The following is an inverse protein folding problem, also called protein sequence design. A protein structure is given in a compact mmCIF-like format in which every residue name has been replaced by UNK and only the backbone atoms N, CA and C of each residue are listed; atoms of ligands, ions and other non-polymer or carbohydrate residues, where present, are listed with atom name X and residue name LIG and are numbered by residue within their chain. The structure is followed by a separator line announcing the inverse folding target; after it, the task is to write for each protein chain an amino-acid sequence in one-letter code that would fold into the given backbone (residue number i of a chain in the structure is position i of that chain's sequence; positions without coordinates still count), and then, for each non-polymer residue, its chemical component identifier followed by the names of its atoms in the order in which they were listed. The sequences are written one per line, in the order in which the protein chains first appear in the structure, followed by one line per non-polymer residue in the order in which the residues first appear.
data_IF_908949662696
#
_entry.id   IF_908949662696
#
_cell.length_a   1.000
_cell.length_b   1.000
_cell.length_c   1.000
_cell.angle_alpha   90.00
_cell.angle_beta   90.00
_cell.angle_gamma   90.00
#
_symmetry.space_group_name_H-M   'P 1'
#
loop_
_entity.id
_entity.type
_entity.pdbx_description
1 polymer ?
#
# COMPACT_ATOMS: atom_id res chain seq x y z
N UNK A 1 -4.85 -14.83 -9.37
CA UNK A 1 -4.93 -14.64 -10.94
C UNK A 1 -4.27 -12.93 -11.09
N UNK A 2 -4.98 -11.88 -10.97
CA UNK A 2 -4.89 -10.53 -11.37
C UNK A 2 -3.86 -9.55 -10.56
N UNK A 3 -3.26 -10.48 -9.41
CA UNK A 3 -2.48 -9.14 -9.12
C UNK A 3 -0.76 -8.99 -9.83
N UNK A 4 -0.29 -10.51 -10.32
CA UNK A 4 0.68 -10.47 -11.27
C UNK A 4 0.50 -9.35 -12.39
N UNK A 5 -0.45 -9.02 -13.41
CA UNK A 5 -0.35 -8.71 -14.39
C UNK A 5 -0.38 -7.20 -14.25
N UNK A 6 -1.50 -7.00 -12.81
CA UNK A 6 -1.85 -5.78 -12.56
C UNK A 6 -1.25 -4.73 -11.76
N UNK A 7 0.09 -5.18 -10.48
CA UNK A 7 1.42 -4.81 -10.37
C UNK A 7 2.53 -4.02 -11.70
N UNK A 8 2.40 -5.47 -12.57
CA UNK A 8 3.28 -5.06 -14.01
C UNK A 8 3.04 -4.08 -14.54
N UNK A 9 1.53 -3.89 -14.97
CA UNK A 9 1.42 -2.93 -16.02
C UNK A 9 1.19 -1.31 -15.23
N UNK A 10 0.54 -1.35 -14.08
CA UNK A 10 0.38 -0.48 -13.25
C UNK A 10 1.54 0.34 -12.71
N UNK A 11 2.50 -0.67 -11.95
CA UNK A 11 4.04 0.15 -12.13
C UNK A 11 4.91 0.14 -13.00
N UNK A 12 4.86 -0.47 -14.30
CA UNK A 12 5.64 0.04 -15.18
C UNK A 12 5.20 1.19 -15.72
N UNK A 13 4.00 1.43 -15.77
CA UNK A 13 2.86 2.84 -16.12
C UNK A 13 3.26 4.07 -15.54
N UNK A 14 3.56 3.87 -14.41
CA UNK A 14 3.37 4.75 -13.38
C UNK A 14 5.27 5.29 -13.36
N UNK A 15 5.66 4.31 -13.94
CA UNK A 15 7.49 4.52 -14.02
C UNK A 15 7.44 5.41 -15.83
N UNK A 16 6.90 5.22 -16.03
CA UNK A 16 6.93 5.58 -17.51
C UNK A 16 6.36 7.02 -17.63
N UNK A 17 5.70 7.66 -16.35
CA UNK A 17 4.90 8.93 -16.32
C UNK A 17 6.19 9.43 -15.59
N UNK A 18 7.08 8.85 -14.85
CA UNK A 18 8.16 10.01 -14.11
C UNK A 18 9.05 10.58 -15.03
N UNK A 19 9.47 9.88 -16.10
CA UNK A 19 10.37 10.70 -17.38
C UNK A 19 10.16 11.13 -18.60
N UNK A 20 9.35 12.00 -18.61
CA UNK A 20 9.62 12.88 -19.61
C UNK A 20 10.76 13.48 -19.58
N UNK A 21 11.98 13.44 -20.82
CA UNK A 21 13.66 13.44 -19.67
C UNK A 21 14.04 14.78 -20.21
N UNK A 22 13.21 15.57 -21.26
CA UNK A 22 13.74 16.90 -21.61
C UNK A 22 13.18 17.78 -20.83
N UNK A 23 11.89 18.04 -20.51
CA UNK A 23 11.18 19.07 -19.83
C UNK A 23 11.20 18.58 -18.15
N UNK A 24 11.09 17.85 -17.64
CA UNK A 24 10.34 17.42 -16.26
C UNK A 24 11.51 16.55 -15.36
N UNK A 25 12.83 16.58 -15.71
CA UNK A 25 13.72 15.59 -14.90
C UNK A 25 14.57 15.46 -14.00
N UNK A 26 14.86 17.08 -13.65
CA UNK A 26 14.41 17.47 -12.23
C UNK A 26 13.39 17.92 -11.49
N UNK A 27 11.93 18.05 -11.67
CA UNK A 27 11.07 18.31 -11.30
C UNK A 27 10.74 16.85 -10.34
N UNK A 28 11.38 15.45 -11.84
CA UNK A 28 10.44 14.41 -11.72
C UNK A 28 11.51 13.65 -10.59
N UNK A 29 13.18 13.99 -10.36
CA UNK A 29 14.19 13.20 -9.21
C UNK A 29 13.46 13.88 -8.35
N UNK A 30 13.10 15.03 -8.25
CA UNK A 30 12.98 16.18 -6.65
C UNK A 30 11.51 15.33 -5.91
N UNK A 31 10.32 14.93 -6.96
CA UNK A 31 9.23 14.43 -6.60
C UNK A 31 9.75 12.89 -6.25
N UNK A 32 10.14 12.54 -6.96
CA UNK A 32 10.04 10.81 -6.24
C UNK A 32 11.38 10.99 -5.33
N UNK A 33 12.22 11.39 -5.02
CA UNK A 33 13.11 11.18 -3.60
C UNK A 33 12.45 12.40 -2.64
N UNK A 34 11.11 12.86 -2.79
CA UNK A 34 10.18 13.37 -1.72
C UNK A 34 9.68 12.48 -1.53
N UNK A 35 9.07 11.50 -2.10
CA UNK A 35 7.95 10.59 -2.14
C UNK A 35 8.59 9.80 -1.88
N UNK A 36 9.75 9.44 -1.73
CA UNK A 36 10.23 7.99 -0.64
C UNK A 36 10.71 8.56 0.58
N UNK A 37 11.15 9.40 0.94
CA UNK A 37 10.93 10.57 2.23
C UNK A 37 10.07 10.10 3.09
N UNK A 38 8.78 11.00 2.41
CA UNK A 38 7.89 10.21 2.97
C UNK A 38 7.55 9.05 3.78
N UNK A 39 7.42 8.07 2.49
CA UNK A 39 7.48 6.75 2.50
C UNK A 39 8.05 6.10 3.81
N UNK A 40 9.70 6.54 3.82
CA UNK A 40 10.44 6.32 5.02
C UNK A 40 9.95 6.64 6.26
N UNK A 41 9.23 7.93 6.17
CA UNK A 41 8.89 8.46 7.36
C UNK A 41 7.37 8.01 8.36
N UNK A 42 6.67 7.82 7.33
CA UNK A 42 5.90 7.25 7.42
C UNK A 42 5.71 5.85 7.79
N UNK A 43 7.27 4.55 7.02
CA UNK A 43 6.83 3.48 7.61
C UNK A 43 7.82 3.29 8.94
N UNK A 44 8.63 4.44 9.44
CA UNK A 44 9.09 4.37 10.88
C UNK A 44 8.14 4.61 11.63
N UNK A 45 7.82 5.92 11.57
CA UNK A 45 6.19 6.35 11.95
C UNK A 45 5.33 5.27 12.68
N UNK A 46 4.68 4.74 11.50
CA UNK A 46 3.69 3.30 11.18
C UNK A 46 4.50 2.35 12.17
N UNK A 47 5.85 2.08 11.94
CA UNK A 47 6.35 0.73 12.75
C UNK A 47 6.41 1.05 14.50
N UNK A 48 6.79 2.33 14.19
CA UNK A 48 7.01 2.77 16.08
C UNK A 48 5.60 2.92 16.98
N UNK A 49 4.88 3.33 16.20
CA UNK A 49 3.27 3.61 17.39
C UNK A 49 2.65 2.12 17.43
N UNK A 50 3.26 1.16 16.35
CA UNK A 50 2.32 -0.24 16.24
C UNK A 50 3.33 -1.32 17.21
N UNK A 51 4.72 -0.89 17.49
CA UNK A 51 5.47 -1.38 17.96
C UNK A 51 5.25 -1.19 19.85
N UNK A 52 5.01 0.42 19.73
CA UNK A 52 4.45 0.55 20.89
C UNK A 52 3.00 0.25 21.77
N UNK A 53 2.08 0.42 20.40
CA UNK A 53 0.69 -0.45 20.90
C UNK A 53 1.10 -2.14 20.86
N UNK A 54 2.10 -2.75 20.88
CA UNK A 54 2.54 -4.10 21.08
C UNK A 54 3.03 -4.20 22.39
N UNK A 55 3.98 -3.56 22.49
CA UNK A 55 4.76 -3.54 24.02
C UNK A 55 3.45 -2.99 25.18
N UNK A 56 2.61 -2.47 24.44
CA UNK A 56 1.46 -1.73 25.85
C UNK A 56 0.09 -3.60 26.39
N UNK A 57 0.80 -4.38 25.16
CA UNK A 57 -0.23 -6.14 25.60
C UNK A 57 -1.73 -5.91 24.50
N UNK A 58 -1.82 -4.53 23.85
CA UNK A 58 -3.07 -4.72 23.04
C UNK A 58 -3.21 -5.31 22.02
N UNK A 59 -2.44 -5.89 21.17
CA UNK A 59 -2.37 -6.66 20.01
C UNK A 59 -2.13 -7.91 21.10
N UNK A 60 -2.16 -8.52 22.07
CA UNK A 60 -2.32 -9.72 22.40
C UNK A 60 -3.43 -10.67 22.43
N UNK A 61 -3.59 -11.32 21.19
CA UNK A 61 -4.21 -12.30 21.21
C UNK A 61 -3.76 -13.87 21.20
N UNK A 62 -4.49 -14.78 21.78
CA UNK A 62 -4.23 -16.31 21.64
C UNK A 62 -4.92 -16.78 20.64
N UNK A 63 -4.19 -16.82 19.52
CA UNK A 63 -5.08 -17.56 18.29
C UNK A 63 -4.72 -18.43 19.08
N UNK A 64 -6.18 -19.50 19.22
CA UNK A 64 -6.26 -21.01 19.80
C UNK A 64 -5.06 -21.54 18.80
N UNK A 65 -4.43 -22.50 19.17
CA UNK A 65 -2.99 -22.90 18.10
C UNK A 65 -3.61 -24.34 17.19
N UNK A 66 -4.00 -24.25 16.57
CA UNK A 66 -4.49 -25.02 15.50
C UNK A 66 -2.88 -25.26 15.02
N UNK A 67 -2.56 -26.87 15.49
CA UNK A 67 -1.64 -27.06 15.56
C UNK A 67 -0.68 -26.45 14.44
N UNK A 68 0.29 -25.41 14.94
CA UNK A 68 1.25 -24.66 14.36
C UNK A 68 2.49 -26.47 14.59
N UNK A 69 2.41 -27.11 13.44
CA UNK A 69 3.32 -28.17 13.12
C UNK A 69 4.54 -28.01 12.45
N UNK A 70 4.76 -26.50 12.80
CA UNK A 70 6.46 -26.04 13.16
C UNK A 70 5.71 -24.78 13.66
N UNK A 71 7.08 -24.25 14.59
CA UNK A 71 7.39 -23.11 14.91
C UNK A 71 8.16 -22.30 14.01
N UNK A 72 7.32 -21.39 13.34
CA UNK A 72 8.15 -20.30 11.84
C UNK A 72 8.46 -19.69 13.03
N UNK A 73 10.09 -20.12 13.27
CA UNK A 73 11.17 -19.15 14.10
C UNK A 73 11.75 -18.46 12.79
N UNK A 74 11.60 -17.66 12.80
CA UNK A 74 12.11 -16.64 11.78
C UNK A 74 13.91 -16.31 12.01
N UNK A 75 14.16 -17.56 12.57
CA UNK A 75 16.03 -17.97 12.85
C UNK A 75 16.20 -18.42 11.32
N UNK A 76 16.63 -17.65 11.31
CA UNK A 76 17.65 -17.64 9.45
C UNK A 76 16.81 -16.75 8.55
N UNK A 77 15.71 -15.99 8.57
CA UNK A 77 15.81 -15.00 7.36
C UNK A 77 16.45 -13.82 7.64
N UNK A 78 17.24 -14.00 6.46
CA UNK A 78 18.33 -13.30 5.81
C UNK A 78 17.75 -12.07 5.07
N UNK A 79 17.17 -10.79 5.74
CA UNK A 79 16.70 -10.16 4.34
C UNK A 79 17.61 -9.41 3.45
N UNK A 80 18.98 -10.08 3.62
CA UNK A 80 19.78 -9.80 1.67
C UNK A 80 19.09 -10.67 1.14
N UNK A 81 18.72 -12.14 1.66
CA UNK A 81 18.52 -13.19 0.51
C UNK A 81 17.04 -12.95 -0.14
N UNK A 82 16.22 -12.18 0.68
CA UNK A 82 14.87 -11.47 0.48
C UNK A 82 15.17 -10.83 -0.83
N UNK A 83 16.12 -9.53 -0.55
CA UNK A 83 16.54 -8.62 -2.00
C UNK A 83 17.45 -9.17 -3.02
N UNK A 84 18.14 -10.36 -2.83
CA UNK A 84 18.57 -10.69 -4.00
C UNK A 84 17.35 -11.94 -5.00
N UNK A 85 16.70 -12.56 -3.91
CA UNK A 85 15.58 -13.00 -4.47
C UNK A 85 14.41 -12.06 -5.25
N UNK A 86 14.64 -10.67 -5.16
CA UNK A 86 13.79 -10.09 -5.20
C UNK A 86 13.98 -9.62 -7.19
N UNK A 87 15.79 -9.99 -7.26
CA UNK A 87 16.10 -10.34 -9.07
C UNK A 87 15.84 -11.53 -9.32
N UNK A 88 14.66 -11.73 -10.31
CA UNK A 88 14.20 -13.16 -10.84
C UNK A 88 15.82 -13.77 -11.70
N UNK A 89 15.40 -14.61 -11.89
CA UNK A 89 16.62 -15.45 -12.75
C UNK A 89 15.73 -16.14 -13.91
N UNK A 90 14.55 -16.22 -13.57
CA UNK A 90 13.70 -16.21 -15.10
C UNK A 90 12.39 -15.21 -14.73
N UNK A 91 11.87 -14.43 -15.74
CA UNK A 91 11.11 -13.51 -16.11
C UNK A 91 9.32 -14.44 -16.26
N UNK A 92 9.79 -15.35 -16.38
CA UNK A 92 8.29 -16.45 -16.83
C UNK A 92 8.32 -17.25 -15.30
N UNK A 93 9.17 -17.25 -14.22
CA UNK A 93 8.88 -18.33 -13.25
C UNK A 93 8.52 -17.18 -12.23
N UNK A 94 9.02 -15.92 -12.42
CA UNK A 94 8.39 -14.59 -11.66
C UNK A 94 6.76 -13.86 -11.39
N UNK A 95 6.27 -14.66 -12.93
CA UNK A 95 5.36 -14.35 -12.95
C UNK A 95 3.85 -15.83 -12.94
N UNK A 96 5.04 -17.27 -13.03
CA UNK A 96 3.71 -18.05 -12.61
C UNK A 96 3.52 -18.56 -11.21
N UNK A 97 4.15 -17.51 -10.08
CA UNK A 97 3.96 -17.69 -8.54
C UNK A 97 3.62 -15.97 -8.15
N UNK A 98 2.41 -16.85 -7.31
CA UNK A 98 2.04 -15.43 -6.09
C UNK A 98 2.97 -14.97 -4.91
N UNK A 99 3.60 -16.21 -4.88
CA UNK A 99 4.80 -15.79 -3.95
C UNK A 99 6.47 -14.97 -4.16
N UNK A 100 6.30 -14.91 -5.55
CA UNK A 100 7.15 -13.87 -6.53
C UNK A 100 6.88 -12.68 -6.88
N UNK A 101 5.60 -11.96 -6.39
CA UNK A 101 5.31 -10.21 -6.12
C UNK A 101 6.80 -9.51 -6.23
N UNK A 102 7.51 -9.70 -5.12
CA UNK A 102 8.65 -8.86 -5.42
C UNK A 102 9.22 -8.93 -6.51
N UNK A 103 10.02 -9.80 -6.99
CA UNK A 103 10.45 -10.12 -8.51
C UNK A 103 9.55 -9.10 -9.63
N UNK A 104 8.42 -9.42 -9.13
CA UNK A 104 7.23 -8.51 -10.36
C UNK A 104 7.52 -7.49 -10.59
N UNK A 105 7.60 -7.03 -9.20
CA UNK A 105 7.66 -5.30 -8.81
C UNK A 105 9.05 -5.17 -9.33
N UNK A 106 10.29 -5.78 -9.00
CA UNK A 106 11.48 -5.26 -9.98
C UNK A 106 11.41 -5.40 -11.40
N UNK A 107 10.75 -6.66 -11.92
CA UNK A 107 10.82 -6.62 -13.54
C UNK A 107 9.96 -4.99 -13.82
N UNK A 108 9.11 -5.25 -13.26
CA UNK A 108 7.83 -3.93 -13.80
C UNK A 108 8.88 -2.53 -13.66
N UNK A 109 9.87 -2.23 -12.53
CA UNK A 109 10.39 -1.19 -12.42
C UNK A 109 11.54 -0.84 -13.64
N UNK A 110 12.26 -2.35 -13.73
CA UNK A 110 13.18 -2.46 -15.06
C UNK A 110 12.40 -1.85 -16.33
N UNK A 111 11.11 -2.47 -16.65
CA UNK A 111 10.20 -1.97 -17.54
C UNK A 111 10.12 -0.66 -17.97
N UNK A 112 9.26 -0.32 -16.64
CA UNK A 112 8.86 0.94 -16.70
C UNK A 112 9.94 2.28 -17.38
N UNK A 113 11.32 1.86 -16.31
CA UNK A 113 12.75 2.44 -16.46
C UNK A 113 13.18 2.53 -17.61
N UNK A 114 13.35 1.38 -18.58
CA UNK A 114 13.95 1.21 -19.85
C UNK A 114 12.45 1.48 -20.65
N UNK A 115 11.39 1.73 -20.87
CA UNK A 115 10.47 2.08 -21.40
C UNK A 115 10.43 3.65 -22.00
N UNK A 116 10.86 4.42 -20.68
CA UNK A 116 10.94 5.55 -20.40
C UNK A 116 12.45 6.10 -21.18
N UNK A 117 13.69 5.00 -20.71
CA UNK A 117 14.88 5.41 -21.68
C UNK A 117 14.69 5.59 -22.71
N UNK A 118 13.83 4.76 -23.52
CA UNK A 118 13.32 4.74 -25.30
C UNK A 118 12.21 6.10 -25.78
N UNK A 119 11.72 6.61 -25.16
CA UNK A 119 10.42 7.36 -25.24
C UNK A 119 9.80 7.21 -26.07
N UNK A 120 9.58 7.97 -27.20
CA UNK A 120 8.65 8.02 -28.16
C UNK A 120 8.26 6.06 -29.16
N UNK A 121 9.83 5.58 -28.81
CA UNK A 121 9.57 3.90 -29.60
C UNK A 121 8.85 3.61 -28.80
N UNK A 122 8.87 3.31 -27.29
CA UNK A 122 7.78 2.33 -26.73
C UNK A 122 6.65 3.00 -26.41
N UNK A 123 5.80 4.19 -27.06
CA UNK A 123 4.46 4.36 -26.98
C UNK A 123 3.47 3.32 -27.80
N UNK A 124 3.91 2.60 -28.94
CA UNK A 124 2.84 1.04 -28.88
C UNK A 124 2.42 0.42 -27.55
N UNK A 125 3.84 0.09 -26.89
CA UNK A 125 3.83 -0.69 -25.78
C UNK A 125 3.44 0.06 -24.59
N UNK A 126 3.25 1.01 -24.50
CA UNK A 126 2.28 1.65 -23.23
C UNK A 126 1.30 1.78 -23.61
N UNK A 127 0.97 1.67 -25.02
CA UNK A 127 -0.66 1.87 -25.28
C UNK A 127 -1.36 0.16 -25.07
N UNK A 128 -0.32 -1.12 -25.32
CA UNK A 128 -0.74 -1.84 -25.10
C UNK A 128 -0.70 -2.34 -23.07
N UNK A 129 0.19 -2.24 -22.37
CA UNK A 129 -0.02 -2.31 -20.99
C UNK A 129 -1.10 -0.92 -20.37
N UNK A 130 -1.19 -0.07 -21.43
CA UNK A 130 -2.93 0.80 -20.47
C UNK A 130 -3.75 -0.10 -20.55
N UNK A 131 -4.10 -0.39 -22.10
CA UNK A 131 -5.09 -1.15 -22.23
C UNK A 131 -5.63 -2.97 -21.36
N UNK A 132 -4.14 -3.36 -21.14
CA UNK A 132 -3.77 -5.03 -20.22
C UNK A 132 -4.31 -3.93 -18.75
N UNK A 133 -3.99 -3.12 -18.69
CA UNK A 133 -4.37 -2.28 -17.53
C UNK A 133 -5.81 -2.23 -16.90
N UNK A 134 -6.52 -1.36 -17.83
CA UNK A 134 -7.47 -1.44 -18.04
C UNK A 134 -8.63 -2.62 -18.20
N UNK A 135 -8.32 -3.65 -18.50
CA UNK A 135 -8.90 -4.98 -18.37
C UNK A 135 -8.75 -5.55 -17.39
N UNK A 136 -7.95 -5.93 -16.57
CA UNK A 136 -7.90 -5.93 -15.64
C UNK A 136 -8.27 -5.35 -14.44
N UNK A 137 -8.23 -4.08 -14.59
CA UNK A 137 -8.88 -3.00 -13.41
C UNK A 137 -10.45 -3.52 -14.01
N UNK A 138 -10.93 -3.45 -14.82
CA UNK A 138 -12.48 -3.63 -14.91
C UNK A 138 -13.00 -4.78 -14.24
N UNK A 139 -11.90 -5.96 -14.81
CA UNK A 139 -12.28 -7.65 -14.06
C UNK A 139 -12.04 -7.33 -12.43
N UNK A 140 -11.43 -6.65 -11.78
CA UNK A 140 -11.03 -6.32 -10.30
C UNK A 140 -12.38 -5.89 -9.77
N UNK A 141 -12.76 -4.89 -10.90
CA UNK A 141 -13.73 -4.42 -10.17
C UNK A 141 -14.89 -4.76 -9.95
N UNK A 142 -15.32 -6.01 -11.32
CA UNK A 142 -16.34 -7.02 -11.60
C UNK A 142 -16.36 -7.54 -10.18
N UNK A 143 -15.20 -8.09 -10.02
CA UNK A 143 -14.95 -9.45 -9.09
C UNK A 143 -14.96 -8.95 -7.42
N UNK A 144 -14.62 -7.60 -7.04
CA UNK A 144 -15.09 -6.86 -5.56
C UNK A 144 -16.33 -6.13 -5.97
N UNK A 145 -17.11 -6.07 -6.37
CA UNK A 145 -18.08 -5.27 -6.43
C UNK A 145 -19.52 -6.27 -6.61
N UNK A 146 -19.05 -7.93 -7.14
CA UNK A 146 -20.37 -8.88 -7.49
C UNK A 146 -20.20 -10.19 -6.25
N UNK A 147 -18.70 -10.37 -6.29
CA UNK A 147 -18.33 -11.16 -5.54
C UNK A 147 -17.55 -11.31 -4.56
N UNK A 148 -17.31 -10.17 -3.94
CA UNK A 148 -16.42 -9.32 -2.70
C UNK A 148 -17.33 -9.26 -1.62
N UNK A 149 -18.81 -9.11 -1.02
CA UNK A 149 -19.86 -8.97 -0.25
C UNK A 149 -19.96 -10.50 0.08
N UNK A 150 -20.03 -11.59 -0.76
CA UNK A 150 -20.44 -12.76 -0.57
C UNK A 150 -19.26 -13.06 0.02
N UNK A 151 -17.97 -13.21 -0.50
CA UNK A 151 -16.63 -13.34 0.02
C UNK A 151 -16.18 -13.01 1.16
N UNK A 152 -16.61 -11.49 1.53
CA UNK A 152 -15.84 -11.13 2.76
C UNK A 152 -17.02 -11.64 3.74
N UNK A 153 -18.68 -11.94 3.41
CA UNK A 153 -19.63 -12.44 4.48
C UNK A 153 -19.17 -14.08 5.09
N UNK A 154 -18.60 -14.37 4.18
CA UNK A 154 -18.23 -16.19 4.06
C UNK A 154 -16.86 -15.95 4.64
N UNK A 155 -15.85 -15.12 5.22
CA UNK A 155 -14.36 -14.59 5.70
C UNK A 155 -14.73 -14.48 6.92
N UNK A 156 -15.77 -13.65 7.53
CA UNK A 156 -16.21 -12.95 8.49
C UNK A 156 -16.85 -14.14 9.55
N UNK A 157 -17.68 -15.35 8.91
CA UNK A 157 -18.73 -15.88 9.20
C UNK A 157 -17.66 -17.11 9.93
N UNK A 158 -16.45 -17.57 9.04
CA UNK A 158 -15.41 -18.37 9.25
C UNK A 158 -14.60 -18.02 10.17
N UNK A 159 -13.85 -16.41 10.29
CA UNK A 159 -13.54 -15.56 11.43
C UNK A 159 -13.71 -15.94 12.70
N UNK A 160 -15.43 -15.46 12.85
CA UNK A 160 -16.15 -15.79 14.11
C UNK A 160 -16.16 -17.12 14.25
N UNK A 161 -16.65 -18.05 13.45
CA UNK A 161 -16.60 -19.19 14.08
C UNK A 161 -15.66 -20.20 14.68
N UNK A 162 -14.61 -19.60 14.23
CA UNK A 162 -12.56 -20.21 14.37
C UNK A 162 -12.12 -19.62 15.77
N UNK A 163 -12.68 -18.22 15.66
CA UNK A 163 -11.70 -17.36 17.16
C UNK A 163 -13.16 -16.84 17.59
N UNK A 164 -14.11 -17.16 17.33
CA UNK A 164 -14.90 -16.25 18.31
C UNK A 164 -15.06 -15.01 18.72
N UNK A 165 -15.74 -14.86 19.28
CA UNK A 165 -16.33 -12.81 19.81
C UNK A 165 -14.89 -12.28 20.50
N UNK A 166 -14.02 -13.04 20.89
CA UNK A 166 -12.90 -12.28 21.79
C UNK A 166 -11.88 -12.03 20.80
N UNK A 167 -12.33 -12.36 19.14
CA UNK A 167 -11.23 -11.93 17.99
C UNK A 167 -11.40 -10.54 17.89
N UNK A 168 -12.68 -9.88 18.05
CA UNK A 168 -13.41 -8.18 17.52
C UNK A 168 -12.25 -7.59 18.63
N UNK A 169 -11.76 -7.30 20.19
CA UNK A 169 -11.49 -6.66 20.25
C UNK A 169 -10.11 -5.97 19.85
N UNK A 170 -9.06 -7.14 19.70
CA UNK A 170 -7.64 -6.79 18.54
C UNK A 170 -8.15 -6.42 17.66
N UNK A 171 -8.75 -6.87 16.82
CA UNK A 171 -8.75 -6.21 15.43
C UNK A 171 -9.39 -4.98 15.80
N UNK A 172 -10.42 -4.19 16.58
CA UNK A 172 -10.63 -2.85 16.88
C UNK A 172 -9.31 -1.91 17.30
N UNK A 173 -8.71 -2.59 17.85
CA UNK A 173 -7.40 -2.09 18.53
C UNK A 173 -6.52 -1.85 17.57
N UNK A 174 -6.69 -3.00 16.41
CA UNK A 174 -5.72 -2.75 14.79
C UNK A 174 -6.05 -1.36 14.26
N UNK A 175 -7.74 -1.86 14.34
CA UNK A 175 -8.50 -0.54 13.24
C UNK A 175 -7.84 0.88 14.15
N UNK A 176 -7.98 0.94 14.80
CA UNK A 176 -7.95 2.47 16.01
C UNK A 176 -6.29 3.11 16.01
N UNK A 177 -5.44 1.99 15.84
CA UNK A 177 -3.44 2.15 15.74
C UNK A 177 -4.00 2.74 14.26
N UNK A 178 -4.62 1.92 13.25
CA UNK A 178 -4.48 2.14 12.20
C UNK A 178 -4.88 3.73 11.45
N UNK A 179 -6.14 4.01 12.42
CA UNK A 179 -6.64 5.53 12.20
C UNK A 179 -5.92 6.30 12.42
N UNK A 180 -5.27 6.39 14.53
CA UNK A 180 -4.43 7.18 14.56
C UNK A 180 -3.14 7.31 14.09
N UNK A 181 -2.60 6.51 13.49
CA UNK A 181 -0.91 6.60 12.79
C UNK A 181 -1.41 7.31 11.61
N UNK A 182 -2.51 7.13 10.66
CA UNK A 182 -2.96 7.76 9.32
C UNK A 182 -2.88 9.37 10.28
N UNK A 183 -4.22 9.73 10.84
CA UNK A 183 -4.35 11.45 11.50
C UNK A 183 -3.01 11.54 12.30
N UNK A 184 -2.25 11.06 12.45
CA UNK A 184 -0.43 11.38 13.02
C UNK A 184 0.04 11.75 11.89
N UNK A 185 0.02 11.35 10.84
CA UNK A 185 1.10 11.01 9.66
C UNK A 185 0.48 12.72 8.86
N UNK A 186 -1.09 13.08 8.77
CA UNK A 186 -1.40 14.08 8.29
C UNK A 186 -1.68 15.34 8.83
N UNK A 187 -1.71 15.41 10.17
CA UNK A 187 -1.52 16.16 10.92
C UNK A 187 0.07 17.10 11.54
N UNK A 188 1.17 15.72 11.48
CA UNK A 188 2.26 16.49 11.60
C UNK A 188 3.29 16.09 10.83
N UNK A 189 3.43 15.23 10.03
CA UNK A 189 4.32 14.62 9.27
C UNK A 189 4.08 15.50 7.82
N UNK A 190 2.85 15.72 7.00
CA UNK A 190 2.50 16.84 6.31
C UNK A 190 2.51 18.47 6.40
N UNK A 191 2.41 18.76 7.45
CA UNK A 191 2.57 19.97 7.72
C UNK A 191 3.92 20.22 8.02
N UNK A 192 4.90 19.07 8.75
CA UNK A 192 6.35 19.79 8.70
C UNK A 192 7.25 19.12 7.56
N UNK A 193 6.96 18.67 6.67
CA UNK A 193 7.44 18.53 5.19
C UNK A 193 7.56 20.10 4.30
N UNK A 194 5.94 20.58 4.44
CA UNK A 194 5.73 22.06 3.68
C UNK A 194 6.29 23.04 4.12
N UNK A 195 6.61 22.96 5.82
CA UNK A 195 7.04 24.33 6.82
C UNK A 195 8.79 24.41 6.36
N UNK A 196 9.61 22.63 6.39
CA UNK A 196 10.67 22.65 6.19
C UNK A 196 11.04 22.58 4.33
N UNK A 197 10.39 22.28 3.73
CA UNK A 197 10.44 22.38 1.87
C UNK A 197 9.97 23.98 1.87
N UNK A 198 9.06 24.69 1.89
CA UNK A 198 8.34 25.94 1.46
C UNK A 198 8.48 27.21 2.34
N UNK A 199 8.91 26.75 4.03
CA UNK A 199 9.13 27.86 4.65
C UNK A 199 7.90 28.84 5.29
N UNK A 200 6.85 27.94 4.43
CA UNK A 200 5.62 29.03 4.20
C UNK A 200 4.46 28.48 5.68
N UNK A 201 3.62 29.55 6.32
CA UNK A 201 2.70 28.49 7.06
C UNK A 201 1.95 27.32 6.11
N UNK A 202 1.72 26.03 7.22
CA UNK A 202 1.61 25.23 6.61
C UNK A 202 -0.53 24.74 6.79
N UNK A 203 -0.57 25.66 7.98
CA UNK A 203 -2.05 25.79 8.27
C UNK A 203 -3.07 26.42 7.40
N UNK A 204 -2.93 27.41 6.32
CA UNK A 204 -4.08 27.66 5.51
C UNK A 204 -3.99 26.62 4.28
N UNK A 205 -2.81 25.88 4.21
CA UNK A 205 -2.39 24.75 3.13
C UNK A 205 -3.70 23.63 3.41
N UNK A 206 -2.98 22.97 4.97
CA UNK A 206 -3.94 22.15 5.24
C UNK A 206 -5.74 22.23 5.14
N UNK A 207 -5.97 23.82 5.53
CA UNK A 207 -7.43 23.63 5.63
C UNK A 207 -7.94 23.53 4.21
N UNK A 208 -7.30 23.59 3.13
CA UNK A 208 -7.52 23.45 1.56
C UNK A 208 -7.23 22.15 1.03
N UNK A 209 -6.07 21.50 1.70
CA UNK A 209 -6.26 20.11 1.50
C UNK A 209 -7.78 19.17 1.70
N UNK A 210 -7.74 19.81 3.46
CA UNK A 210 -9.15 19.05 4.05
C UNK A 210 -10.13 18.43 3.49
N UNK A 211 -10.75 19.11 2.60
CA UNK A 211 -11.69 19.04 1.33
C UNK A 211 -11.42 17.82 0.44
N UNK A 212 -10.03 17.84 -0.15
CA UNK A 212 -9.56 16.64 -1.10
C UNK A 212 -9.69 15.76 0.29
N UNK A 213 -9.00 15.60 1.25
CA UNK A 213 -9.22 14.43 2.61
C UNK A 213 -10.17 13.84 2.25
N UNK A 214 -11.08 14.41 2.92
CA UNK A 214 -12.76 13.95 3.06
C UNK A 214 -13.34 13.63 1.98
N UNK A 215 -13.17 14.38 0.99
CA UNK A 215 -13.69 13.43 -0.39
C UNK A 215 -12.67 12.32 -0.82
N UNK A 216 -11.41 11.87 -0.27
CA UNK A 216 -11.01 10.66 -0.63
C UNK A 216 -11.42 9.67 -0.02
N UNK A 217 -11.73 10.12 1.96
CA UNK A 217 -12.10 9.41 2.44
C UNK A 217 -13.58 8.75 2.11
N UNK A 218 -14.69 9.52 1.65
CA UNK A 218 -15.64 9.29 1.32
C UNK A 218 -15.71 8.15 0.10
N UNK A 219 -14.84 8.48 -0.99
CA UNK A 219 -14.91 7.69 -1.98
C UNK A 219 -13.73 6.46 -1.78
N UNK A 220 -13.00 6.67 -0.94
CA UNK A 220 -11.85 5.66 -0.82
C UNK A 220 -11.05 5.16 -2.22
N UNK A 221 -10.87 6.15 -2.97
CA UNK A 221 -10.00 5.94 -4.31
C UNK A 221 -9.06 7.09 -4.47
N UNK A 222 -7.97 6.83 -4.97
CA UNK A 222 -7.07 8.17 -5.31
C UNK A 222 -7.58 8.74 -6.52
N UNK A 223 -7.79 7.61 -7.51
CA UNK A 223 -8.06 7.93 -8.88
C UNK A 223 -9.46 9.35 -8.91
N UNK A 224 -10.78 8.35 -8.61
CA UNK A 224 -12.19 9.69 -8.17
C UNK A 224 -11.20 11.12 -7.26
N UNK A 225 -10.40 11.15 -7.05
CA UNK A 225 -10.64 12.24 -6.12
C UNK A 225 -9.25 13.06 -7.08
N UNK A 226 -8.87 12.10 -7.45
CA UNK A 226 -7.52 13.24 -8.82
C UNK A 226 -8.08 14.86 -9.41
N UNK A 227 -9.42 14.94 -9.92
CA UNK A 227 -10.28 15.96 -9.99
C UNK A 227 -10.11 17.31 -9.39
N UNK A 228 -10.25 16.62 -8.26
CA UNK A 228 -10.80 17.78 -7.19
C UNK A 228 -9.34 18.14 -6.72
N UNK A 229 -8.36 17.49 -6.79
CA UNK A 229 -7.00 17.65 -6.32
C UNK A 229 -6.59 18.45 -7.12
N UNK A 230 -6.54 18.09 -8.71
CA UNK A 230 -6.05 19.22 -9.18
C UNK A 230 -6.61 20.45 -9.33
N UNK A 231 -7.82 20.36 -9.37
CA UNK A 231 -8.60 21.57 -9.45
C UNK A 231 -8.24 22.45 -8.07
N UNK A 232 -7.92 21.89 -7.19
CA UNK A 232 -7.52 22.76 -5.65
C UNK A 232 -6.01 23.11 -5.54
N UNK A 233 -5.06 22.20 -6.79
CA UNK A 233 -3.45 22.64 -6.19
C UNK A 233 -3.43 23.65 -7.30
N UNK A 234 -4.13 24.09 -8.67
CA UNK A 234 -4.14 24.93 -9.47
C UNK A 234 -4.79 25.76 -9.33
N UNK A 235 -6.22 26.26 -8.74
CA UNK A 235 -6.77 27.07 -8.56
C UNK A 235 -6.86 27.75 -7.36
N UNK A 236 -6.72 27.00 -6.02
CA UNK A 236 -6.20 27.75 -4.67
C UNK A 236 -5.06 27.70 -3.90
N UNK A 237 -4.34 26.74 -4.25
CA UNK A 237 -3.04 26.19 -4.24
C UNK A 237 -1.71 27.22 -5.16
N UNK A 238 -2.14 27.67 -5.83
CA UNK A 238 -1.31 28.81 -7.21
C UNK A 238 -0.32 27.41 -7.72
N UNK A 239 -0.54 26.25 -7.60
CA UNK A 239 0.15 24.85 -8.12
C UNK A 239 0.14 25.41 -9.95
N UNK A 240 1.60 25.37 -10.46
CA UNK A 240 1.20 25.53 -11.95
C UNK A 240 0.65 24.62 -12.85
N UNK A 241 0.26 24.33 -13.47
CA UNK A 241 -0.68 23.20 -14.17
C UNK A 241 -0.04 22.15 -15.00
N UNK A 242 1.62 22.90 -15.26
CA UNK A 242 2.53 21.89 -15.91
C UNK A 242 2.88 20.72 -14.44
N UNK A 243 3.20 21.98 -13.64
CA UNK A 243 3.88 20.75 -12.32
C UNK A 243 2.36 19.86 -11.70
N UNK A 244 1.69 20.85 -11.78
CA UNK A 244 0.20 19.43 -11.18
C UNK A 244 -0.59 18.58 -11.95
N UNK A 245 -0.08 18.64 -13.40
CA UNK A 245 -0.61 17.99 -14.46
C UNK A 245 -0.02 16.50 -14.22
N UNK A 246 1.44 16.64 -13.90
CA UNK A 246 2.21 15.49 -13.83
C UNK A 246 2.35 15.16 -12.02
N UNK A 247 2.89 15.91 -11.13
CA UNK A 247 2.97 14.68 -9.82
C UNK A 247 1.79 14.88 -9.42
N UNK A 248 0.61 15.02 -9.32
CA UNK A 248 -0.66 14.57 -9.14
C UNK A 248 -1.19 13.24 -9.57
N UNK A 249 -0.97 13.37 -10.75
CA UNK A 249 -1.73 11.56 -11.28
C UNK A 249 -0.20 10.83 -11.03
N UNK A 250 1.02 11.32 -10.94
CA UNK A 250 1.95 10.39 -10.79
C UNK A 250 1.87 9.60 -9.23
N UNK A 251 1.49 11.22 -7.95
CA UNK A 251 1.28 10.94 -6.60
C UNK A 251 0.34 9.94 -6.42
N UNK A 252 -0.65 9.94 -6.97
CA UNK A 252 -2.09 9.08 -7.31
C UNK A 252 -1.55 7.64 -7.04
N UNK A 253 -0.72 6.82 -7.82
CA UNK A 253 -0.40 5.59 -8.19
C UNK A 253 1.03 4.86 -7.17
N UNK A 254 1.77 6.29 -7.25
CA UNK A 254 3.51 6.04 -6.70
C UNK A 254 3.40 6.27 -5.21
N UNK A 255 2.58 7.51 -4.42
CA UNK A 255 2.96 8.00 -3.40
C UNK A 255 1.72 7.83 -2.50
N UNK A 256 2.01 6.17 -2.00
CA UNK A 256 0.85 5.97 -1.17
C UNK A 256 1.24 5.31 0.49
N UNK A 257 1.69 6.42 1.06
CA UNK A 257 2.07 6.50 2.24
C UNK A 257 1.22 5.93 3.32
N UNK A 258 -0.34 6.02 3.15
CA UNK A 258 -1.31 5.56 3.98
C UNK A 258 -1.14 4.10 4.05
N UNK A 259 -1.13 3.56 2.74
CA UNK A 259 -0.88 2.15 2.22
C UNK A 259 0.48 1.65 3.23
N UNK A 260 1.76 1.80 2.97
CA UNK A 260 2.95 1.72 3.72
C UNK A 260 2.53 2.22 5.09
N UNK A 261 1.85 2.62 6.03
CA UNK A 261 1.62 2.77 7.33
C UNK A 261 0.33 1.35 7.89
N UNK A 262 -0.12 1.35 7.25
CA UNK A 262 -1.62 0.16 6.87
C UNK A 262 -0.27 -0.98 7.05
N UNK A 263 0.40 -1.16 6.08
CA UNK A 263 0.55 -2.24 6.40
C UNK A 263 2.20 -2.68 7.42
N UNK A 264 2.60 -1.80 7.90
CA UNK A 264 3.68 -1.87 8.95
C UNK A 264 2.58 -2.22 10.10
N UNK A 265 1.50 -1.71 10.73
CA UNK A 265 0.48 -1.80 11.40
C UNK A 265 0.15 -3.49 12.04
N UNK A 266 -0.49 -3.48 10.24
CA UNK A 266 -1.29 -4.97 9.85
C UNK A 266 -0.15 -6.04 10.25
N UNK A 267 1.25 -6.07 9.89
CA UNK A 267 2.45 -7.17 9.93
C UNK A 267 2.79 -7.04 11.40
N UNK A 268 3.24 -5.69 12.52
CA UNK A 268 3.04 -6.06 13.81
C UNK A 268 1.85 -6.79 14.64
N UNK A 269 0.78 -6.57 13.90
CA UNK A 269 -0.24 -7.03 14.88
C UNK A 269 -0.62 -8.79 14.70
N UNK A 270 -0.29 -9.10 13.31
CA UNK A 270 -0.15 -9.90 12.72
C UNK A 270 0.72 -11.23 13.45
N UNK A 271 1.75 -10.59 13.60
CA UNK A 271 2.94 -11.74 14.00
C UNK A 271 2.81 -11.51 15.51
N UNK A 272 2.69 -10.39 16.26
CA UNK A 272 1.96 -10.74 17.86
C UNK A 272 0.79 -11.51 18.03
N UNK A 273 -0.33 -11.47 17.23
CA UNK A 273 -1.00 -12.34 17.04
C UNK A 273 -0.84 -13.90 17.11
N UNK A 274 0.09 -14.24 16.26
CA UNK A 274 0.67 -15.60 16.27
C UNK A 274 1.95 -15.91 16.98
N UNK A 275 1.93 -15.12 17.79
CA UNK A 275 3.08 -15.17 19.11
C UNK A 275 4.36 -14.91 18.70
N UNK A 276 4.72 -14.54 16.88
CA UNK A 276 5.92 -14.01 16.56
C UNK A 276 6.21 -12.71 17.13
N UNK A 277 8.01 -13.23 17.89
CA UNK A 277 8.95 -12.17 17.76
C UNK A 277 9.06 -11.60 17.00
N UNK A 278 8.74 -9.90 16.50
CA UNK A 278 9.23 -9.34 15.44
C UNK A 278 11.02 -8.85 16.10
N UNK A 279 12.62 -8.99 15.39
CA UNK A 279 12.74 -8.47 15.77
C UNK A 279 13.69 -7.14 15.43
N UNK A 280 14.11 -5.79 15.34
CA UNK A 280 14.25 -4.49 15.11
C UNK A 280 14.99 -4.55 13.06
N UNK A 281 15.47 -5.54 12.94
CA UNK A 281 16.03 -5.64 11.82
C UNK A 281 14.68 -6.82 11.09
N UNK A 282 13.79 -7.36 11.26
CA UNK A 282 12.46 -7.83 10.31
C UNK A 282 11.74 -6.36 10.34
N UNK A 283 11.48 -5.38 11.23
CA UNK A 283 11.06 -3.87 10.93
C UNK A 283 11.69 -3.60 9.97
N UNK A 284 12.87 -2.93 9.60
CA UNK A 284 13.18 -2.57 8.41
C UNK A 284 13.17 -3.37 7.11
N UNK A 285 13.21 -4.58 7.11
CA UNK A 285 13.45 -5.33 5.76
C UNK A 285 10.78 -5.52 5.67
N UNK A 286 10.56 -5.13 6.86
CA UNK A 286 9.15 -5.12 6.40
C UNK A 286 8.64 -3.13 6.09
N UNK A 287 9.57 -3.17 6.40
CA UNK A 287 9.10 -1.63 6.07
C UNK A 287 9.43 -1.05 4.53
N UNK A 288 10.87 -1.97 4.56
CA UNK A 288 11.41 -1.91 2.71
C UNK A 288 10.10 -2.90 1.86
N UNK A 289 9.83 -3.78 2.05
CA UNK A 289 8.70 -4.51 1.53
C UNK A 289 7.41 -4.04 1.16
N UNK A 290 6.91 -3.22 2.56
CA UNK A 290 5.74 -2.39 2.59
C UNK A 290 5.64 -0.62 1.41
N UNK A 291 6.76 -0.60 1.54
CA UNK A 291 7.30 0.70 0.61
C UNK A 291 7.28 0.38 -1.14
N UNK A 292 7.77 -0.61 -1.18
CA UNK A 292 8.10 -1.57 -2.47
C UNK A 292 6.54 -2.07 -3.29
N UNK A 293 5.97 -2.73 -2.27
CA UNK A 293 4.30 -3.06 -2.42
C UNK A 293 3.66 -1.67 -2.35
N UNK A 294 3.90 -0.68 -1.64
CA UNK A 294 2.57 0.04 -1.51
C UNK A 294 2.97 1.21 -3.42
N UNK A 295 4.32 1.49 -3.72
CA UNK A 295 4.23 1.96 -4.97
C UNK A 295 3.85 0.78 -6.23
N UNK A 296 3.54 -0.33 -5.52
CA UNK A 296 3.39 -1.11 -7.06
C UNK A 296 1.57 -1.29 -6.84
N UNK A 297 0.93 -0.96 -5.75
CA UNK A 297 -0.37 -1.18 -5.48
C UNK A 297 -1.25 -0.04 -6.84
N UNK A 298 -2.08 -0.48 -7.50
CA UNK A 298 -3.31 0.16 -8.06
C UNK A 298 -3.79 1.53 -7.26
N UNK A 299 -4.05 2.58 -7.69
CA UNK A 299 -5.18 3.45 -7.16
C UNK A 299 -6.73 3.45 -7.25
N UNK A 300 -6.83 1.93 -7.02
CA UNK A 300 -8.16 1.14 -6.57
C UNK A 300 -8.77 0.39 -5.27
N UNK A 301 -10.04 0.71 -5.13
CA UNK A 301 -10.14 0.23 -3.86
C UNK A 301 -9.75 -0.71 -3.36
N UNK A 302 -9.78 -1.06 -2.26
CA UNK A 302 -9.24 -2.53 -1.69
C UNK A 302 -7.60 -3.01 -2.22
N UNK A 303 -6.93 -2.59 -3.03
CA UNK A 303 -5.79 -2.99 -3.63
C UNK A 303 -4.72 -2.85 -2.42
N UNK A 304 -5.03 -2.31 -1.60
CA UNK A 304 -3.82 -2.14 -0.74
C UNK A 304 -3.40 -3.17 0.66
N UNK A 305 -4.97 -3.83 1.00
CA UNK A 305 -4.91 -4.68 1.60
C UNK A 305 -4.41 -6.17 1.59
N UNK A 306 -4.67 -5.96 -0.06
CA UNK A 306 -4.33 -6.93 -0.72
C UNK A 306 -2.61 -7.26 -0.43
N UNK A 307 -2.17 -6.37 -0.57
CA UNK A 307 -0.53 -6.62 -0.44
C UNK A 307 -0.12 -6.60 1.03
N UNK A 308 -0.80 -6.55 2.12
CA UNK A 308 -0.46 -7.37 3.33
C UNK A 308 -0.14 -8.34 2.95
N UNK A 309 -0.31 -9.25 2.13
CA UNK A 309 -0.38 -10.43 1.82
C UNK A 309 0.96 -10.71 0.92
N UNK A 310 1.41 -10.09 0.20
CA UNK A 310 2.52 -10.01 -0.72
C UNK A 310 3.41 -9.76 0.35
N UNK A 311 3.63 -8.43 1.23
CA UNK A 311 4.69 -8.62 2.34
C UNK A 311 4.53 -9.43 3.52
N UNK A 312 3.37 -10.31 3.99
CA UNK A 312 3.97 -10.97 4.71
C UNK A 312 4.30 -12.34 4.47
N UNK A 313 4.14 -12.63 3.11
CA UNK A 313 5.03 -13.75 2.29
C UNK A 313 6.36 -13.69 2.03
N UNK A 314 6.77 -12.09 1.74
CA UNK A 314 7.86 -11.26 1.40
C UNK A 314 8.55 -11.51 2.83
N UNK A 315 7.97 -11.52 3.81
CA UNK A 315 8.72 -11.85 5.14
C UNK A 315 9.05 -13.12 5.99
N UNK A 316 8.65 -14.05 5.04
CA UNK A 316 8.65 -15.74 5.26
C UNK A 316 7.62 -16.42 6.24
N UNK A 317 6.66 -15.53 6.17
CA UNK A 317 5.54 -16.28 7.38
C UNK A 317 4.33 -17.10 5.81
N UNK A 318 4.11 -18.63 7.08
CA UNK A 318 3.60 -18.96 6.45
C UNK A 318 2.10 -19.00 5.44
N UNK A 319 2.03 -19.69 4.56
CA UNK A 319 0.50 -19.63 3.63
C UNK A 319 -0.27 -19.53 4.49
N UNK A 320 -0.56 -20.09 5.41
CA UNK A 320 -1.85 -20.21 6.22
C UNK A 320 -2.11 -19.11 7.05
N UNK A 321 -0.82 -18.81 7.95
CA UNK A 321 -1.05 -17.08 9.00
C UNK A 321 -1.24 -16.02 7.71
N UNK A 322 -0.27 -15.46 6.30
CA UNK A 322 -1.02 -14.64 5.63
C UNK A 322 -1.95 -14.64 5.13
N UNK A 323 -2.99 -15.83 5.35
CA UNK A 323 -4.38 -15.69 4.61
C UNK A 323 -5.54 -15.50 5.55
N UNK A 324 -5.08 -15.57 6.97
CA UNK A 324 -5.66 -15.48 8.28
C UNK A 324 -5.54 -13.70 8.38
N UNK A 325 -4.27 -13.63 8.39
CA UNK A 325 -3.79 -11.80 8.00
C UNK A 325 -4.61 -11.22 7.24
N UNK A 326 -4.37 -11.57 6.17
CA UNK A 326 -5.65 -11.19 5.27
C UNK A 326 -6.55 -11.21 5.28
N UNK A 327 -7.71 -12.05 6.14
CA UNK A 327 -9.04 -11.88 6.35
C UNK A 327 -9.14 -11.11 7.26
N UNK A 328 -8.58 -10.95 8.34
CA UNK A 328 -9.01 -9.74 9.51
C UNK A 328 -8.43 -8.68 8.85
N UNK A 329 -7.51 -7.92 7.92
CA UNK A 329 -7.04 -7.04 7.47
C UNK A 329 -8.41 -6.57 6.38
N UNK A 330 -9.13 -7.52 5.49
CA UNK A 330 -10.20 -6.83 4.84
C UNK A 330 -10.98 -7.37 5.59
N UNK A 331 -11.57 -8.09 6.49
CA UNK A 331 -12.88 -7.73 7.12
C UNK A 331 -12.84 -6.72 7.56
N UNK A 332 -11.73 -5.62 8.63
CA UNK A 332 -11.86 -4.63 9.39
C UNK A 332 -12.10 -3.54 8.33
N UNK A 333 -11.60 -3.34 7.19
CA UNK A 333 -11.14 -2.81 6.07
C UNK A 333 -12.69 -2.50 5.22
N UNK A 334 -13.70 -3.54 5.79
CA UNK A 334 -14.67 -3.61 5.08
C UNK A 334 -15.89 -3.16 5.98
N UNK A 335 -15.86 -3.64 7.05
CA UNK A 335 -16.56 -2.32 8.01
C UNK A 335 -16.43 -0.80 8.29
N UNK A 336 -15.31 -0.23 7.94
CA UNK A 336 -14.90 1.16 7.53
C UNK A 336 -15.90 1.49 6.69
N UNK A 337 -15.92 0.67 5.62
CA UNK A 337 -16.76 0.94 4.16
C UNK A 337 -18.48 1.18 4.54
N UNK A 338 -18.56 -0.12 5.39
CA UNK A 338 -20.25 -0.35 5.01
C UNK A 338 -21.22 0.90 5.95
N UNK A 339 -20.21 1.67 6.68
CA UNK A 339 -20.77 2.94 7.24
C UNK A 339 -20.63 3.68 6.58
N UNK A 340 -20.19 3.92 5.08
CA UNK A 340 -20.42 4.97 4.57
C UNK A 340 -21.10 4.86 3.38
N UNK A 341 -21.46 3.72 3.10
CA UNK A 341 -22.44 3.36 2.04
C UNK A 341 -24.04 3.61 2.43
N UNK A 342 -24.00 3.52 3.74
CA UNK A 342 -25.85 3.82 4.45
C UNK A 342 -26.14 4.91 4.74
N UNK A 343 -25.71 5.85 3.93
CA UNK A 343 -25.83 7.81 3.88
C UNK A 343 -26.05 7.63 2.03
N UNK A 344 -26.78 6.88 1.45
CA UNK A 344 -27.15 7.23 0.08
C UNK A 344 -28.69 7.03 0.41
#
# INVERSE_FOLDING_TARGET
MAIVPLVLTSLSLAMCSLADPERLGKIAGRTFITYLCFYVVAAALAGAMAYFVKCMGWFNVNLPAQEATETVTMEGYNPLVTVINAVPSNIFTAFSSNNSILAVVVVALILGLSMTALGEKTEPLKKVLQNLNDVVQLFLNFLIDKIGPLAIFCMISRTLSVYGVEYIKPTLVWILTTIVVSLVLVATIYPVGIFLTTRLNPVPFMKKAAKIGLFAAATNSSAATLPLNTKTCTEELGCTPEISSFVLPTGMTINMNGTTAMHMVAIIFIATAAGIDIKPSTLVVAAFLSICTAMGTPAIPVAGTTMVYVVMTGLGMSSELCMIGYSLVSVSYTHLRAHETDSY
#
